data_IF_560639578683
#
_entry.id   IF_560639578683
#
_cell.length_a   1.000
_cell.length_b   1.000
_cell.length_c   1.000
_cell.angle_alpha   90.00
_cell.angle_beta   90.00
_cell.angle_gamma   90.00
#
_symmetry.space_group_name_H-M   'P 1'
#
loop_
_entity.id
_entity.type
_entity.pdbx_description
1 polymer ?
#
# COMPACT_ATOMS: atom_id res chain seq x y z
N UNK A 1 0.37 -44.82 -1.36
CA UNK A 1 0.80 -43.32 -1.79
C UNK A 1 0.46 -42.86 -1.13
N UNK A 2 1.35 -42.11 -0.37
CA UNK A 2 0.94 -40.92 0.33
C UNK A 2 0.49 -39.79 -0.26
N UNK A 3 -0.61 -38.71 -0.32
CA UNK A 3 -1.38 -37.71 -0.36
C UNK A 3 -0.12 -37.04 0.28
N UNK A 4 0.67 -35.90 -0.96
CA UNK A 4 1.14 -34.84 -0.65
C UNK A 4 0.96 -33.36 -0.40
N UNK A 5 0.15 -33.50 0.42
CA UNK A 5 -1.01 -32.03 0.56
C UNK A 5 0.25 -30.76 -0.08
N UNK A 6 0.20 -29.85 -1.27
CA UNK A 6 0.92 -28.82 -1.38
C UNK A 6 -0.07 -27.84 -0.57
N UNK A 7 1.15 -27.20 0.39
CA UNK A 7 0.85 -26.26 1.48
C UNK A 7 0.23 -25.04 0.70
N UNK A 8 -1.16 -25.06 1.07
CA UNK A 8 -1.49 -23.88 0.74
C UNK A 8 -1.22 -22.49 1.32
N UNK A 9 -0.21 -21.95 1.36
CA UNK A 9 0.43 -20.79 1.88
C UNK A 9 -0.78 -19.70 2.09
N UNK A 10 -1.61 -19.50 3.33
CA UNK A 10 -2.13 -19.09 4.47
C UNK A 10 -1.76 -17.64 3.58
N UNK A 11 -2.47 -17.30 2.39
CA UNK A 11 -2.25 -15.27 1.99
C UNK A 11 -2.85 -15.18 2.92
N UNK A 12 -2.30 -14.36 3.47
CA UNK A 12 -2.52 -12.90 4.34
C UNK A 12 -4.05 -12.13 3.55
N UNK A 13 -5.10 -12.37 3.93
CA UNK A 13 -6.30 -11.64 3.35
C UNK A 13 -6.25 -9.80 3.54
N UNK A 14 -5.38 -9.63 2.48
CA UNK A 14 -4.88 -7.98 3.20
C UNK A 14 -6.24 -7.35 2.19
N UNK A 15 -7.14 -7.44 1.85
CA UNK A 15 -8.37 -6.78 1.31
C UNK A 15 -9.65 -7.05 2.31
N UNK A 16 -9.33 -7.71 3.61
CA UNK A 16 -10.10 -8.06 4.17
C UNK A 16 -10.87 -6.82 5.00
N UNK A 17 -10.64 -5.88 5.19
CA UNK A 17 -10.83 -4.54 5.80
C UNK A 17 -11.32 -4.20 4.64
N UNK A 18 -11.07 -3.98 3.27
CA UNK A 18 -11.43 -2.93 2.35
C UNK A 18 -12.72 -4.06 1.99
N UNK A 19 -12.95 -5.10 1.98
CA UNK A 19 -14.23 -6.07 1.70
C UNK A 19 -15.09 -5.73 2.50
N UNK A 20 -14.72 -5.73 3.51
CA UNK A 20 -15.77 -5.16 4.80
C UNK A 20 -15.93 -3.83 4.56
N UNK A 21 -15.20 -2.88 4.42
CA UNK A 21 -15.67 -1.70 4.23
C UNK A 21 -17.08 -1.30 2.86
N UNK A 22 -16.72 -2.08 1.93
CA UNK A 22 -17.25 -2.23 0.50
C UNK A 22 -18.86 -2.58 0.84
N UNK A 23 -18.89 -3.44 1.97
CA UNK A 23 -20.20 -4.26 2.23
C UNK A 23 -21.09 -3.78 3.24
N UNK A 24 -20.29 -2.50 3.95
CA UNK A 24 -21.02 -1.62 4.50
C UNK A 24 -21.57 -0.35 3.11
N UNK A 25 -21.12 -0.39 2.19
CA UNK A 25 -21.64 0.85 1.60
C UNK A 25 -20.84 2.09 1.05
N UNK A 26 -19.64 1.69 1.99
CA UNK A 26 -18.29 2.43 1.65
C UNK A 26 -18.34 2.45 0.39
N UNK A 27 -17.94 3.91 -0.44
CA UNK A 27 -17.27 4.02 -2.30
C UNK A 27 -16.06 4.55 -2.39
N UNK A 28 -15.62 5.18 -1.26
CA UNK A 28 -14.11 5.34 -1.44
C UNK A 28 -13.85 5.42 -0.11
N UNK A 29 -12.80 4.33 -0.53
CA UNK A 29 -11.53 3.73 1.10
C UNK A 29 -10.46 3.44 0.11
N UNK A 30 -9.65 4.83 1.42
CA UNK A 30 -7.80 5.16 1.21
C UNK A 30 -7.32 4.15 2.24
N UNK A 31 -6.06 3.21 1.72
CA UNK A 31 -5.21 3.07 2.11
C UNK A 31 -4.12 4.35 2.53
N UNK A 32 -3.72 3.98 3.96
CA UNK A 32 -2.59 5.30 4.20
C UNK A 32 -1.37 4.22 4.89
N UNK A 33 -0.39 5.21 4.65
CA UNK A 33 1.01 4.56 4.78
C UNK A 33 2.25 5.99 5.02
N UNK A 34 3.21 5.36 5.73
CA UNK A 34 4.35 6.29 5.82
C UNK A 34 5.82 5.78 6.00
N UNK A 35 6.33 6.96 5.42
CA UNK A 35 8.00 6.15 5.18
C UNK A 35 8.73 7.48 6.11
N UNK A 36 10.04 7.02 6.79
CA UNK A 36 10.95 7.90 7.33
C UNK A 36 10.67 8.04 8.96
N UNK A 37 9.72 7.15 9.19
CA UNK A 37 9.26 7.76 11.06
C UNK A 37 10.75 6.85 12.17
N UNK A 38 11.66 6.47 11.61
CA UNK A 38 12.75 6.12 11.85
C UNK A 38 13.65 6.62 11.64
N UNK A 39 13.86 7.38 10.79
CA UNK A 39 15.04 8.37 9.64
C UNK A 39 15.76 9.43 11.16
N UNK A 40 16.73 9.07 11.01
CA UNK A 40 17.65 10.25 11.67
C UNK A 40 17.30 11.84 11.05
N UNK A 41 17.18 11.92 10.00
CA UNK A 41 17.34 13.30 9.28
C UNK A 41 16.41 12.74 7.76
N UNK A 42 15.63 14.17 7.40
CA UNK A 42 14.56 14.05 6.49
C UNK A 42 13.32 14.34 7.02
N UNK A 43 12.24 14.30 5.57
CA UNK A 43 10.83 14.48 6.43
C UNK A 43 10.51 13.43 6.93
N UNK A 44 9.33 13.64 7.34
CA UNK A 44 8.40 11.89 7.55
C UNK A 44 7.69 12.29 6.52
N UNK A 45 7.61 11.22 5.27
CA UNK A 45 6.20 11.12 4.71
C UNK A 45 5.31 9.93 4.38
N UNK A 46 3.67 10.88 4.35
CA UNK A 46 2.48 10.02 4.40
C UNK A 46 1.94 9.91 3.18
N UNK A 47 1.24 9.00 2.89
CA UNK A 47 0.71 9.01 1.69
C UNK A 47 -1.00 8.59 2.10
N UNK A 48 -1.83 8.95 1.17
CA UNK A 48 -3.37 8.26 1.52
C UNK A 48 -3.57 7.83 0.00
N UNK A 49 -4.26 7.03 -0.31
CA UNK A 49 -4.45 6.05 -2.02
C UNK A 49 -5.50 5.41 -1.92
N UNK A 50 -6.45 6.08 -2.62
CA UNK A 50 -7.85 5.65 -2.91
C UNK A 50 -7.67 4.47 -4.52
N UNK A 51 -7.58 3.15 -4.31
CA UNK A 51 -7.77 3.01 -5.48
C UNK A 51 -9.02 2.41 -5.84
N UNK A 52 -8.91 2.41 -7.41
CA UNK A 52 -10.11 1.88 -8.35
C UNK A 52 -10.52 0.31 -7.85
N UNK A 53 -11.60 -0.32 -7.91
CA UNK A 53 -12.62 -1.08 -7.29
C UNK A 53 -11.75 -2.63 -8.42
N UNK A 54 -11.31 -2.33 -9.28
CA UNK A 54 -10.79 -2.97 -10.68
C UNK A 54 -8.97 -3.24 -10.86
N UNK A 55 -8.59 -2.01 -9.45
CA UNK A 55 -7.34 -2.23 -9.99
C UNK A 55 -6.68 -3.28 -9.98
N UNK A 56 -5.90 -3.70 -11.08
CA UNK A 56 -5.15 -4.64 -11.08
C UNK A 56 -3.83 -4.46 -9.78
N UNK A 57 -4.00 -5.30 -8.30
CA UNK A 57 -2.71 -5.29 -7.71
C UNK A 57 -1.86 -6.50 -8.23
N UNK A 58 -1.01 -6.75 -9.21
CA UNK A 58 -0.39 -7.52 -9.58
C UNK A 58 0.83 -7.30 -9.68
N UNK A 59 1.76 -7.60 -8.46
CA UNK A 59 3.06 -6.85 -8.35
C UNK A 59 3.27 -5.49 -7.16
N UNK A 60 2.15 -5.02 -6.41
CA UNK A 60 2.31 -4.44 -5.43
C UNK A 60 2.50 -4.44 -4.16
N UNK A 61 2.51 -6.30 -3.93
CA UNK A 61 2.51 -6.45 -2.58
C UNK A 61 3.37 -6.59 -1.48
N UNK A 62 4.63 -6.34 -2.08
CA UNK A 62 5.42 -6.38 -1.35
C UNK A 62 6.41 -5.29 -1.70
N UNK A 63 6.17 -3.76 -1.50
CA UNK A 63 7.39 -3.27 -1.99
C UNK A 63 9.24 -3.48 -1.56
N UNK A 64 8.79 -4.00 -0.15
CA UNK A 64 10.40 -4.47 0.14
C UNK A 64 11.27 -5.44 -1.09
N UNK A 65 10.20 -6.25 -1.58
CA UNK A 65 11.05 -6.93 -2.72
C UNK A 65 11.41 -6.57 -4.35
N UNK A 66 10.82 -5.56 -4.12
CA UNK A 66 10.95 -5.04 -5.85
C UNK A 66 12.30 -3.60 -5.48
N UNK A 67 12.97 -3.50 -6.65
CA UNK A 67 13.71 -2.98 -6.83
C UNK A 67 13.64 -1.58 -6.73
N UNK A 68 14.12 -1.05 -6.94
CA UNK A 68 14.27 0.89 -7.24
C UNK A 68 13.06 0.99 -8.50
N UNK A 69 13.81 0.73 -9.05
CA UNK A 69 13.16 0.76 -10.43
C UNK A 69 11.96 -0.15 -10.65
N UNK A 70 12.06 -1.18 -9.89
CA UNK A 70 10.43 -1.53 -10.36
C UNK A 70 9.33 -0.69 -9.43
N UNK A 71 10.12 -0.13 -8.23
CA UNK A 71 8.92 0.72 -7.65
C UNK A 71 8.68 1.53 -8.33
N UNK A 72 9.37 2.26 -8.89
CA UNK A 72 8.78 3.73 -9.90
C UNK A 72 7.94 3.57 -10.75
N UNK A 73 8.07 1.93 -11.78
CA UNK A 73 7.06 1.62 -12.16
C UNK A 73 5.40 1.23 -11.64
N UNK A 74 5.72 0.46 -10.81
CA UNK A 74 4.65 0.65 -9.74
C UNK A 74 4.10 1.70 -9.64
N UNK A 75 4.53 2.44 -8.91
CA UNK A 75 4.18 4.30 -8.83
C UNK A 75 3.64 4.81 -9.88
N UNK A 76 4.31 4.94 -10.57
CA UNK A 76 3.42 5.40 -12.24
C UNK A 76 2.38 4.19 -12.74
N UNK A 77 2.43 3.43 -12.09
CA UNK A 77 0.63 2.88 -12.70
C UNK A 77 -0.53 2.88 -11.65
N UNK A 78 0.36 3.27 -10.49
CA UNK A 78 -0.95 3.37 -9.36
C UNK A 78 -1.28 4.99 -9.39
N UNK A 79 -0.20 6.23 -9.41
CA UNK A 79 -0.70 6.91 -9.71
C UNK A 79 -1.20 7.62 -10.97
N UNK A 80 -1.34 7.04 -11.55
CA UNK A 80 -1.93 7.40 -13.39
C UNK A 80 -3.57 6.84 -12.77
N UNK A 81 -3.81 5.51 -11.66
CA UNK A 81 -5.29 5.16 -12.08
C UNK A 81 -5.95 5.36 -10.30
N UNK A 82 -5.54 6.05 -9.91
CA UNK A 82 -5.78 6.46 -8.23
C UNK A 82 -6.09 7.58 -8.00
N UNK A 83 -7.18 8.27 -6.43
CA UNK A 83 -6.93 9.27 -6.45
C UNK A 83 -6.03 9.34 -5.15
N UNK A 84 -5.02 10.32 -4.86
CA UNK A 84 -4.06 10.60 -3.96
C UNK A 84 -3.68 11.73 -3.42
N UNK A 85 -3.25 11.59 -2.37
CA UNK A 85 -2.31 12.62 -2.05
C UNK A 85 -1.25 12.66 -0.66
N UNK A 86 0.10 13.43 -0.94
CA UNK A 86 0.83 13.10 0.08
C UNK A 86 1.51 14.35 0.48
N UNK A 87 1.86 13.96 1.45
CA UNK A 87 2.25 15.32 2.91
C UNK A 87 3.55 14.76 3.25
N UNK A 88 4.26 15.60 3.31
CA UNK A 88 5.77 16.11 4.04
C UNK A 88 5.46 16.93 5.10
N UNK A 89 5.77 16.13 6.22
CA UNK A 89 6.02 16.60 7.19
C UNK A 89 7.66 16.83 7.93
N UNK A 90 8.27 18.24 8.02
CA UNK A 90 9.75 18.32 7.83
C UNK A 90 10.21 17.84 9.34
N UNK A 91 11.35 18.22 9.67
CA UNK A 91 11.71 17.85 11.27
C UNK A 91 11.15 18.90 12.26
N UNK A 92 11.17 20.02 12.20
CA UNK A 92 10.72 21.01 12.44
C UNK A 92 9.18 21.21 13.31
N UNK A 93 8.16 20.23 12.36
CA UNK A 93 7.09 19.93 12.95
C UNK A 93 6.79 19.10 13.94
N UNK A 94 7.94 17.77 13.25
CA UNK A 94 8.17 16.66 14.35
C UNK A 94 8.47 16.70 15.23
N UNK A 95 9.44 17.96 15.94
CA UNK A 95 10.11 18.31 17.19
C UNK A 95 9.35 19.89 17.51
N UNK A 96 8.41 19.99 17.59
CA UNK A 96 7.65 21.21 18.18
C UNK A 96 7.02 20.34 19.05
#
# INVERSE_FOLDING_TARGET
MAAGQMGMAVTEDLDRYESTLRAQGFVRIAGVDEVGRGALAGPLVAAAVVLPDDFDRTGIRDSKLLTAKQREVQCERIMSACLYAIRKIEPNVIDA
#
